data_IF_913539979617
#
_entry.id   IF_913539979617
#
_cell.length_a   1.000
_cell.length_b   1.000
_cell.length_c   1.000
_cell.angle_alpha   90.00
_cell.angle_beta   90.00
_cell.angle_gamma   90.00
#
_symmetry.space_group_name_H-M   'P 1'
#
loop_
_entity.id
_entity.type
_entity.pdbx_description
1 polymer ?
#
# COMPACT_ATOMS: atom_id res chain seq x y z
N UNK A 1 7.29 7.03 17.81
CA UNK A 1 7.37 6.07 17.04
C UNK A 1 7.38 4.66 17.63
N UNK A 2 8.33 5.20 19.35
CA UNK A 2 8.43 3.93 20.72
C UNK A 2 7.25 3.32 20.72
N UNK A 3 6.42 4.20 21.22
CA UNK A 3 5.11 3.35 21.56
C UNK A 3 4.29 2.75 20.61
N UNK A 4 4.18 2.75 19.15
CA UNK A 4 4.02 1.70 18.46
C UNK A 4 4.33 0.71 18.91
N UNK A 5 5.51 0.74 18.69
CA UNK A 5 6.31 -0.59 18.66
C UNK A 5 5.97 -1.32 19.63
N UNK A 6 6.00 -1.03 20.81
CA UNK A 6 5.61 -1.35 21.80
C UNK A 6 4.08 -1.70 22.49
N UNK A 7 3.36 -1.43 21.68
CA UNK A 7 1.87 -1.86 21.61
C UNK A 7 1.95 -3.03 20.94
N UNK A 8 2.29 -3.07 19.57
CA UNK A 8 1.86 -4.68 18.91
C UNK A 8 2.93 -3.95 17.59
N UNK A 9 3.79 -5.11 17.84
CA UNK A 9 4.60 -5.24 16.28
C UNK A 9 4.37 -5.45 15.10
N UNK A 10 3.28 -6.36 15.57
CA UNK A 10 2.23 -7.01 14.54
C UNK A 10 1.02 -6.60 13.64
N UNK A 11 0.64 -5.36 14.88
CA UNK A 11 -0.46 -4.65 14.05
C UNK A 11 -0.18 -3.63 12.91
N UNK A 12 -0.87 -4.37 11.97
CA UNK A 12 -0.93 -4.11 10.41
C UNK A 12 -0.79 -2.52 10.13
N UNK A 13 -1.63 -1.34 11.26
CA UNK A 13 -1.42 -0.22 11.66
C UNK A 13 -0.19 0.16 11.96
N UNK A 14 0.16 -0.46 12.81
CA UNK A 14 1.56 0.17 13.07
C UNK A 14 2.67 -0.09 12.09
N UNK A 15 2.63 -1.26 11.18
CA UNK A 15 3.13 -1.70 9.88
C UNK A 15 3.16 -0.61 9.13
N UNK A 16 1.73 0.02 8.58
CA UNK A 16 2.06 1.06 7.75
C UNK A 16 2.67 2.50 8.19
N UNK A 17 2.24 2.69 9.22
CA UNK A 17 3.25 3.74 10.27
C UNK A 17 4.36 3.86 9.90
N UNK A 18 4.94 2.34 9.91
CA UNK A 18 6.55 2.19 10.09
C UNK A 18 6.80 2.76 8.56
N UNK A 19 6.09 1.86 7.26
CA UNK A 19 6.25 2.22 5.87
C UNK A 19 6.19 3.42 5.61
N UNK A 20 5.23 4.31 6.23
CA UNK A 20 5.48 5.79 5.67
C UNK A 20 6.62 6.51 6.32
N UNK A 21 6.91 6.00 7.18
CA UNK A 21 8.30 6.73 7.73
C UNK A 21 9.33 6.71 6.82
N UNK A 22 9.66 5.45 6.36
CA UNK A 22 10.86 4.50 6.06
C UNK A 22 10.85 5.42 4.48
N UNK A 23 9.59 5.86 3.88
CA UNK A 23 9.07 6.37 2.69
C UNK A 23 9.87 7.84 2.79
N UNK A 24 9.30 8.55 3.97
CA UNK A 24 10.09 9.60 4.04
C UNK A 24 11.67 9.84 4.62
N UNK A 25 12.23 8.68 4.79
CA UNK A 25 13.59 8.88 5.06
C UNK A 25 14.09 8.14 3.08
N UNK A 26 13.06 8.02 2.74
CA UNK A 26 13.83 7.92 1.19
C UNK A 26 14.70 6.09 1.37
N UNK A 27 14.23 5.27 2.18
CA UNK A 27 13.96 4.10 1.93
C UNK A 27 13.01 3.07 1.62
N UNK A 28 12.93 2.91 0.12
CA UNK A 28 11.70 2.75 -0.16
C UNK A 28 11.94 0.82 -0.40
N UNK A 29 12.76 0.23 0.00
CA UNK A 29 13.14 -0.87 -0.20
C UNK A 29 12.23 -1.67 1.34
N UNK A 30 12.49 -0.92 2.49
CA UNK A 30 11.86 -1.56 3.61
C UNK A 30 10.72 -1.28 4.02
N UNK A 31 10.04 0.00 2.78
CA UNK A 31 8.68 0.47 2.91
C UNK A 31 8.08 -0.35 2.58
N UNK A 32 9.03 -1.06 0.92
CA UNK A 32 7.83 -2.39 0.06
C UNK A 32 7.60 -3.45 1.06
N UNK A 33 8.45 -3.83 1.72
CA UNK A 33 8.75 -5.08 2.52
C UNK A 33 7.58 -5.12 3.56
N UNK A 34 7.09 -3.85 4.28
CA UNK A 34 6.64 -3.75 5.33
C UNK A 34 5.18 -3.29 4.74
N UNK A 35 4.66 -2.96 3.64
CA UNK A 35 3.76 -2.59 3.18
C UNK A 35 3.29 -4.08 2.37
N UNK A 36 3.86 -4.89 1.71
CA UNK A 36 3.57 -6.41 1.58
C UNK A 36 3.32 -7.60 2.86
N UNK A 37 3.85 -7.26 3.99
CA UNK A 37 3.83 -7.71 5.53
C UNK A 37 2.45 -7.46 5.67
N UNK A 38 1.59 -6.28 5.34
CA UNK A 38 0.58 -5.46 6.00
C UNK A 38 -0.48 -6.39 5.35
N UNK A 39 -0.25 -6.32 3.51
CA UNK A 39 -1.47 -6.96 2.62
C UNK A 39 -1.57 -8.35 3.13
N UNK A 40 -0.71 -9.00 3.51
CA UNK A 40 -0.75 -10.60 3.71
C UNK A 40 -1.03 -10.32 5.51
N UNK A 41 -1.01 -9.93 6.11
CA UNK A 41 -1.81 -10.30 7.01
C UNK A 41 -3.62 -9.55 7.65
N UNK A 42 -3.49 -8.45 6.57
CA UNK A 42 -4.67 -7.81 6.63
C UNK A 42 -5.39 -7.06 4.80
N UNK A 43 -5.88 -8.15 4.22
CA UNK A 43 -5.93 -8.15 2.75
C UNK A 43 -7.14 -6.24 2.59
N UNK A 44 -7.68 -6.17 3.73
CA UNK A 44 -8.92 -4.76 4.01
C UNK A 44 -7.62 -3.29 4.57
N UNK A 45 -6.27 -3.81 4.38
CA UNK A 45 -5.94 -2.26 4.50
C UNK A 45 -5.60 -1.45 3.54
N UNK A 46 -6.79 -0.70 2.82
CA UNK A 46 -7.23 -0.34 1.64
C UNK A 46 -6.12 0.64 1.16
N UNK A 47 -5.38 1.59 2.36
CA UNK A 47 -4.65 2.55 1.76
C UNK A 47 -2.83 1.88 1.68
N UNK A 48 -2.96 0.94 1.72
CA UNK A 48 -1.47 0.46 1.87
C UNK A 48 -1.17 -0.30 0.09
N UNK A 49 -2.51 -0.38 -0.45
CA UNK A 49 -2.28 -1.03 -1.52
C UNK A 49 -2.15 0.45 -2.35
N UNK A 50 -2.51 1.48 -2.63
CA UNK A 50 -2.37 2.89 -3.06
C UNK A 50 -0.34 3.10 -2.89
N UNK A 51 -0.35 2.98 -1.32
CA UNK A 51 1.71 2.97 -1.42
C UNK A 51 2.71 2.06 -1.95
N UNK A 52 1.98 0.91 -2.22
CA UNK A 52 2.75 -0.19 -2.90
C UNK A 52 2.68 -0.05 -4.16
N UNK A 53 1.30 0.07 -4.63
CA UNK A 53 1.79 0.01 -6.18
C UNK A 53 2.56 1.49 -6.46
N UNK A 54 2.50 2.88 -5.79
CA UNK A 54 3.11 3.88 -6.40
C UNK A 54 4.39 3.55 -5.84
N UNK A 55 4.87 2.75 -5.23
CA UNK A 55 6.37 2.31 -4.83
C UNK A 55 6.87 1.44 -6.11
N UNK A 56 5.81 0.37 -6.20
CA UNK A 56 6.46 -0.46 -7.91
C UNK A 56 6.38 0.30 -9.12
N UNK A 57 5.56 1.47 -9.36
CA UNK A 57 5.62 1.97 -10.44
C UNK A 57 6.96 3.03 -9.87
N UNK A 58 7.73 3.48 -9.32
CA UNK A 58 9.16 4.16 -9.25
C UNK A 58 10.06 3.26 -9.64
N UNK A 59 9.77 1.73 -9.05
CA UNK A 59 10.87 0.78 -9.10
C UNK A 59 10.78 0.90 -10.77
N UNK A 60 9.98 0.74 -11.41
CA UNK A 60 10.18 -0.06 -12.93
C UNK A 60 9.31 -1.34 -12.73
N UNK A 61 8.34 -1.62 -12.11
CA UNK A 61 7.83 -2.99 -12.08
C UNK A 61 6.33 -2.66 -12.18
N UNK A 62 5.91 -2.45 -13.33
CA UNK A 62 4.83 -2.08 -13.44
C UNK A 62 3.80 -2.83 -14.01
N UNK A 63 4.09 -3.95 -14.27
CA UNK A 63 3.38 -5.52 -14.02
C UNK A 63 2.33 -5.46 -12.30
N UNK A 64 3.88 -5.49 -11.43
CA UNK A 64 3.15 -5.69 -10.05
C UNK A 64 2.19 -4.97 -9.84
N UNK A 65 2.60 -3.25 -10.20
CA UNK A 65 2.18 -2.05 -9.56
C UNK A 65 0.53 -2.42 -10.17
N UNK A 66 -0.02 -3.08 -11.15
CA UNK A 66 -1.45 -2.82 -11.64
C UNK A 66 -1.66 -3.95 -11.12
N UNK A 67 -1.08 -4.73 -10.20
CA UNK A 67 -2.07 -6.27 -9.68
C UNK A 67 -2.26 -5.49 -8.13
N UNK A 68 -1.53 -4.86 -7.94
CA UNK A 68 -1.59 -4.53 -6.10
C UNK A 68 -2.89 -3.28 -6.35
N UNK A 69 -2.71 -2.54 -7.56
CA UNK A 69 -4.05 -1.47 -7.74
C UNK A 69 -5.13 -2.15 -7.82
N UNK A 70 -4.80 -3.47 -9.06
CA UNK A 70 -6.33 -4.04 -8.83
C UNK A 70 -6.73 -4.97 -7.39
N UNK A 71 -5.89 -5.54 -6.84
CA UNK A 71 -6.43 -6.10 -5.71
C UNK A 71 -6.86 -4.80 -4.34
N UNK A 72 -6.48 -3.56 -4.59
CA UNK A 72 -7.25 -2.80 -3.96
C UNK A 72 -7.81 -2.02 -3.97
N UNK A 73 -8.26 -2.31 -5.34
CA UNK A 73 -10.04 -1.88 -5.87
C UNK A 73 -10.86 -2.59 -5.30
N UNK A 74 -10.69 -4.05 -5.25
CA UNK A 74 -11.43 -5.15 -4.95
C UNK A 74 -11.46 -4.89 -3.32
N UNK A 75 -10.42 -4.84 -2.42
CA UNK A 75 -10.66 -4.46 -0.93
C UNK A 75 -11.28 -2.97 -1.29
N UNK A 76 -11.29 -2.13 -2.09
CA UNK A 76 -11.82 -0.93 -1.64
C UNK A 76 -13.10 -1.11 -1.88
N UNK A 77 -13.48 -1.76 -2.69
CA UNK A 77 -15.29 -2.20 -3.11
C UNK A 77 -15.65 -3.14 -1.60
N UNK A 78 -15.23 -3.78 -1.20
CA UNK A 78 -15.74 -4.51 -0.29
C UNK A 78 -15.90 -3.88 0.89
N UNK A 79 -14.71 -3.01 1.46
CA UNK A 79 -15.11 -2.12 2.27
C UNK A 79 -16.21 -1.19 1.84
N UNK A 80 -16.59 -0.49 1.01
CA UNK A 80 -17.34 0.35 0.38
C UNK A 80 -16.68 1.63 0.48
N UNK A 81 -15.71 1.93 0.18
CA UNK A 81 -14.03 2.82 0.29
C UNK A 81 -14.46 3.43 -0.80
N UNK A 82 -15.31 4.27 -1.54
CA UNK A 82 -15.48 4.97 -2.69
C UNK A 82 -14.67 5.55 -3.05
N UNK A 83 -13.99 6.38 -2.20
CA UNK A 83 -13.19 7.70 -2.28
C UNK A 83 -11.45 6.31 -2.43
N UNK A 84 -11.27 5.49 -2.01
CA UNK A 84 -10.34 4.72 -1.90
C UNK A 84 -10.62 4.26 -3.02
N UNK A 85 -11.26 3.43 -3.82
CA UNK A 85 -11.43 2.86 -4.95
C UNK A 85 -10.98 4.07 -6.21
N UNK A 86 -11.75 5.05 -5.85
CA UNK A 86 -11.34 6.17 -7.28
C UNK A 86 -10.15 6.24 -6.96
N UNK A 87 -9.57 6.59 -6.01
CA UNK A 87 -7.85 6.98 -6.11
C UNK A 87 -7.48 5.80 -7.13
N UNK A 88 -7.46 4.48 -6.45
CA UNK A 88 -6.73 3.33 -6.87
C UNK A 88 -7.21 3.07 -8.87
N UNK A 89 -8.27 3.73 -9.01
CA UNK A 89 -8.55 3.40 -10.48
C UNK A 89 -7.74 4.32 -11.05
N UNK A 90 -7.83 5.57 -10.96
CA UNK A 90 -7.50 6.54 -11.51
C UNK A 90 -5.92 6.18 -11.15
N UNK A 91 -5.24 5.76 -10.40
CA UNK A 91 -4.00 5.40 -10.62
C UNK A 91 -3.44 4.42 -11.60
N UNK A 92 -4.48 3.20 -11.34
CA UNK A 92 -4.53 2.19 -12.42
C UNK A 92 -4.58 2.07 -13.87
N UNK A 93 -5.29 3.61 -14.20
CA UNK A 93 -5.80 4.22 -15.27
C UNK A 93 -4.65 4.64 -16.17
N UNK A 94 -4.20 5.61 -14.90
CA UNK A 94 -2.41 6.42 -15.84
C UNK A 94 -0.97 5.28 -15.96
N UNK A 95 -1.49 4.04 -15.07
CA UNK A 95 -0.38 3.75 -15.29
C UNK A 95 -0.65 3.01 -16.97
N UNK A 96 -1.96 2.26 -16.96
CA UNK A 96 -2.09 1.92 -18.45
C UNK A 96 -2.04 2.77 -19.53
N UNK A 97 -2.41 3.73 -19.62
CA UNK A 97 -2.72 4.98 -20.33
C UNK A 97 -0.88 5.50 -20.61
N UNK A 98 -0.22 5.20 -19.67
CA UNK A 98 0.77 6.04 -19.70
C UNK A 98 1.95 4.91 -20.09
#
# INVERSE_FOLDING_TARGET
MKEFLAADPHDSFVRHALAMEYLALGEEGMARRLLEEVLEQDADAVGSYYQLGKLLERAGERASALQWYERGMEAARRAGERRAYNELRAAYDDLIDG
#
